data_IF_776734628452
#
_entry.id   IF_776734628452
#
_cell.length_a   1.000
_cell.length_b   1.000
_cell.length_c   1.000
_cell.angle_alpha   90.00
_cell.angle_beta   90.00
_cell.angle_gamma   90.00
#
_symmetry.space_group_name_H-M   'P 1'
#
loop_
_entity.id
_entity.type
_entity.pdbx_description
1 polymer ?
#
# COMPACT_ATOMS: atom_id res chain seq x y z
N UNK A 1 15.97 4.62 -15.65
CA UNK A 1 14.66 3.92 -14.41
C UNK A 1 14.45 2.48 -14.50
N UNK A 2 14.95 1.41 -13.67
CA UNK A 2 14.63 0.42 -13.62
C UNK A 2 13.09 -0.17 -13.17
N UNK A 3 12.48 -0.08 -14.24
CA UNK A 3 10.40 0.20 -13.89
C UNK A 3 10.35 -1.21 -13.47
N UNK A 4 11.09 -2.59 -13.95
CA UNK A 4 10.54 -3.96 -13.41
C UNK A 4 11.28 -4.20 -11.93
N UNK A 5 12.17 -3.33 -10.93
CA UNK A 5 12.41 -3.35 -10.13
C UNK A 5 11.60 -2.81 -8.98
N UNK A 6 11.11 -1.32 -9.93
CA UNK A 6 9.89 -0.76 -9.08
C UNK A 6 8.73 -1.04 -9.13
N UNK A 7 8.33 -1.37 -9.79
CA UNK A 7 6.63 -2.33 -10.07
C UNK A 7 7.15 -3.81 -9.07
N UNK A 8 7.80 -4.49 -9.03
CA UNK A 8 8.54 -5.56 -7.89
C UNK A 8 8.00 -4.70 -6.40
N UNK A 9 8.83 -3.54 -6.79
CA UNK A 9 9.05 -3.17 -5.16
C UNK A 9 7.92 -2.89 -4.37
N UNK A 10 6.78 -2.42 -5.73
CA UNK A 10 5.34 -1.96 -5.07
C UNK A 10 4.61 -3.53 -4.97
N UNK A 11 4.59 -4.50 -5.35
CA UNK A 11 4.46 -5.67 -5.26
C UNK A 11 4.52 -6.25 -3.95
N UNK A 12 5.85 -6.43 -3.55
CA UNK A 12 6.38 -6.77 -2.70
C UNK A 12 5.96 -6.37 -1.32
N UNK A 13 6.01 -4.78 -1.33
CA UNK A 13 5.64 -3.94 -0.21
C UNK A 13 3.76 -4.07 0.36
N UNK A 14 3.44 -4.25 -0.99
CA UNK A 14 1.60 -4.64 -0.63
C UNK A 14 1.23 -5.72 -0.32
N UNK A 15 2.36 -7.03 -0.66
CA UNK A 15 1.95 -8.08 0.26
C UNK A 15 2.15 -7.93 1.63
N UNK A 16 3.22 -7.27 2.36
CA UNK A 16 3.82 -6.97 3.43
C UNK A 16 2.63 -6.15 3.89
N UNK A 17 1.59 -5.06 4.03
CA UNK A 17 0.49 -4.52 4.39
C UNK A 17 -0.82 -5.27 4.42
N UNK A 18 -0.80 -6.19 3.36
CA UNK A 18 -1.50 -6.84 3.08
C UNK A 18 -1.74 -7.54 4.23
N UNK A 19 -0.99 -8.74 3.94
CA UNK A 19 -0.74 -9.59 4.56
C UNK A 19 -1.11 -9.12 6.86
N UNK A 20 -0.32 -7.94 7.24
CA UNK A 20 -0.68 -7.34 8.19
C UNK A 20 -2.21 -7.22 8.72
N UNK A 21 -2.48 -6.91 7.94
CA UNK A 21 -4.04 -6.86 7.84
C UNK A 21 -4.64 -8.08 8.38
N UNK A 22 -4.81 -8.46 6.99
CA UNK A 22 -5.36 -10.13 6.70
C UNK A 22 -5.10 -10.96 8.50
N UNK A 23 -4.09 -11.04 8.67
CA UNK A 23 -3.60 -11.79 10.08
C UNK A 23 -4.56 -11.22 11.22
N UNK A 24 -4.32 -9.53 11.42
CA UNK A 24 -4.71 -8.71 12.24
C UNK A 24 -6.48 -8.71 12.76
N UNK A 25 -6.87 -8.92 11.03
CA UNK A 25 -8.06 -9.02 11.15
C UNK A 25 -9.15 -10.39 11.24
N UNK A 26 -8.20 -11.67 10.77
CA UNK A 26 -8.59 -12.56 11.13
C UNK A 26 -8.65 -13.22 12.73
N UNK A 27 -7.62 -13.23 13.35
CA UNK A 27 -7.52 -12.27 14.80
C UNK A 27 -8.43 -11.66 15.60
N UNK A 28 -8.93 -10.78 15.08
CA UNK A 28 -9.77 -9.45 15.39
C UNK A 28 -11.11 -10.42 15.68
N UNK A 29 -11.14 -11.35 14.90
CA UNK A 29 -12.93 -11.70 14.50
C UNK A 29 -13.56 -11.01 13.78
N UNK A 30 -12.59 -9.90 12.36
CA UNK A 30 -13.69 -9.42 11.51
C UNK A 30 -13.38 -10.25 10.26
N UNK A 31 -12.54 -11.49 10.18
CA UNK A 31 -12.14 -12.12 9.60
C UNK A 31 -11.15 -12.31 8.32
N UNK A 32 -10.68 -13.12 7.88
CA UNK A 32 -9.20 -13.15 7.03
C UNK A 32 -9.41 -12.13 5.95
N UNK A 33 -10.48 -12.51 5.16
CA UNK A 33 -10.53 -12.14 3.55
C UNK A 33 -11.41 -10.17 4.20
N UNK A 34 -11.44 -10.06 5.13
CA UNK A 34 -12.17 -8.86 5.18
C UNK A 34 -11.59 -7.42 4.41
N UNK A 35 -10.03 -7.32 4.60
CA UNK A 35 -9.30 -6.38 3.94
C UNK A 35 -9.41 -6.55 2.02
N UNK A 36 -9.34 -7.35 1.88
CA UNK A 36 -9.77 -7.70 0.56
C UNK A 36 -11.10 -7.61 -0.11
N UNK A 37 -12.30 -7.90 0.67
CA UNK A 37 -13.67 -7.67 0.44
C UNK A 37 -13.91 -6.33 0.28
N UNK A 38 -13.61 -5.60 1.47
CA UNK A 38 -14.05 -4.33 1.58
C UNK A 38 -12.89 -3.59 0.62
N UNK A 39 -11.58 -3.40 0.05
CA UNK A 39 -11.18 -3.09 -1.17
C UNK A 39 -11.88 -3.25 -2.32
N UNK A 40 -12.83 -4.78 -2.52
CA UNK A 40 -13.26 -5.50 -4.16
C UNK A 40 -14.65 -4.19 -3.77
N UNK A 41 -15.10 -3.40 -3.12
CA UNK A 41 -16.45 -2.72 -2.78
C UNK A 41 -16.06 -1.65 -3.48
N UNK A 42 -15.00 -1.25 -3.52
CA UNK A 42 -14.53 -0.20 -4.16
C UNK A 42 -15.26 -0.14 -5.77
N UNK A 43 -15.58 -1.30 -6.41
CA UNK A 43 -16.06 -1.54 -7.64
C UNK A 43 -16.82 -2.15 -7.22
N UNK A 44 -17.21 -3.96 -6.53
CA UNK A 44 -18.77 -4.14 -6.38
C UNK A 44 -19.02 -3.68 -4.97
N UNK A 45 -20.06 -2.25 -5.49
CA UNK A 45 -20.67 -1.46 -4.65
C UNK A 45 -21.67 -2.24 -3.82
N UNK A 46 -22.35 -3.49 -4.19
CA UNK A 46 -23.10 -4.49 -3.39
C UNK A 46 -22.65 -5.09 -2.16
N UNK A 47 -21.20 -4.75 -2.01
CA UNK A 47 -20.39 -5.42 -0.76
C UNK A 47 -20.28 -4.04 0.27
N UNK A 48 -20.91 -2.81 -0.32
CA UNK A 48 -21.11 -1.52 1.00
C UNK A 48 -21.71 -2.41 2.29
N UNK A 49 -22.48 -2.72 1.89
CA UNK A 49 -23.56 -3.22 3.38
C UNK A 49 -22.67 -4.81 4.12
N UNK A 50 -21.42 -5.71 3.20
CA UNK A 50 -21.56 -6.56 3.91
C UNK A 50 -21.18 -6.81 5.11
N UNK A 51 -21.73 -7.60 5.92
CA UNK A 51 -21.60 -8.38 7.53
C UNK A 51 -20.28 -8.40 7.89
N UNK A 52 -20.11 -8.36 9.04
CA UNK A 52 -18.81 -8.80 10.20
C UNK A 52 -18.96 -9.47 11.02
N UNK A 53 -18.82 -11.23 11.19
CA UNK A 53 -17.48 -11.62 10.34
C UNK A 53 -17.52 -11.22 8.63
N UNK A 54 -16.77 -10.82 8.25
CA UNK A 54 -16.88 -11.23 6.51
C UNK A 54 -16.21 -12.49 5.65
N UNK A 55 -16.95 -13.49 5.07
CA UNK A 55 -16.88 -14.52 4.56
C UNK A 55 -15.68 -14.69 3.41
N UNK A 56 -15.59 -15.98 2.92
CA UNK A 56 -14.69 -15.49 1.38
C UNK A 56 -15.53 -15.25 0.99
N UNK A 57 -15.39 -14.51 -0.10
CA UNK A 57 -16.56 -13.83 -1.18
C UNK A 57 -15.31 -13.59 -3.04
N UNK A 58 -15.15 -14.79 -3.21
CA UNK A 58 -14.57 -14.85 -4.78
C UNK A 58 -14.20 -13.84 -5.51
N UNK A 59 -15.57 -13.20 -6.05
CA UNK A 59 -15.00 -11.83 -6.57
C UNK A 59 -15.12 -10.11 -5.59
N UNK A 60 -15.31 -10.64 -4.18
CA UNK A 60 -14.55 -9.23 -3.29
C UNK A 60 -13.34 -9.31 -3.53
N UNK A 61 -12.47 -10.52 -2.88
CA UNK A 61 -11.62 -11.29 -3.34
C UNK A 61 -10.62 -10.75 -4.29
N UNK A 62 -10.70 -11.03 -5.96
CA UNK A 62 -10.00 -11.19 -6.49
C UNK A 62 -10.36 -9.53 -7.00
N UNK A 63 -10.98 -8.69 -6.83
CA UNK A 63 -11.01 -7.30 -7.59
C UNK A 63 -10.32 -6.51 -6.06
N UNK A 64 -10.65 -6.85 -4.39
CA UNK A 64 -9.59 -6.50 -3.74
C UNK A 64 -7.80 -6.69 -3.84
N UNK A 65 -7.61 -8.03 -4.16
CA UNK A 65 -6.30 -7.73 -4.91
C UNK A 65 -5.70 -7.29 -5.33
N UNK A 66 -6.60 -7.36 -6.57
CA UNK A 66 -5.94 -6.48 -8.49
C UNK A 66 -5.66 -5.01 -7.85
N UNK A 67 -6.90 -4.13 -6.44
CA UNK A 67 -6.68 -2.75 -6.54
C UNK A 67 -6.09 -2.64 -5.43
N UNK A 68 -5.53 -3.85 -4.78
CA UNK A 68 -4.35 -3.43 -3.89
C UNK A 68 -3.52 -3.43 -4.27
N UNK A 69 -2.89 -4.30 -4.91
CA UNK A 69 -1.69 -4.29 -5.93
C UNK A 69 -1.74 -3.04 -7.05
N UNK A 70 -2.52 -2.57 -7.47
CA UNK A 70 -2.43 -1.73 -8.45
C UNK A 70 -1.99 -0.65 -8.02
N UNK A 71 -2.85 -0.12 -6.19
CA UNK A 71 -2.65 1.06 -5.57
C UNK A 71 -1.53 1.24 -5.69
N UNK A 72 -0.49 0.27 -4.79
CA UNK A 72 0.66 -0.27 -4.18
C UNK A 72 1.89 0.02 -5.60
N UNK A 73 1.89 -0.51 -6.53
CA UNK A 73 2.30 -0.07 -7.54
C UNK A 73 2.28 1.49 -8.53
N UNK A 74 1.55 2.05 -8.32
CA UNK A 74 1.09 3.33 -8.78
C UNK A 74 1.49 4.09 -7.75
N UNK A 75 1.47 3.79 -6.31
CA UNK A 75 2.14 4.87 -5.19
C UNK A 75 3.77 4.67 -5.05
N UNK A 76 4.11 3.53 -5.42
CA UNK A 76 5.44 2.65 -5.30
C UNK A 76 6.35 3.53 -6.30
N UNK A 77 5.49 3.82 -8.04
CA UNK A 77 5.80 4.94 -8.97
C UNK A 77 6.34 5.92 -8.51
N UNK A 78 5.33 6.59 -7.91
CA UNK A 78 5.17 8.52 -7.37
C UNK A 78 6.24 8.27 -6.43
N UNK A 79 6.22 7.49 -5.32
CA UNK A 79 7.39 7.53 -4.58
C UNK A 79 8.71 7.24 -5.55
N UNK A 80 9.22 6.37 -6.18
CA UNK A 80 10.35 6.60 -6.54
C UNK A 80 10.55 7.53 -7.74
N UNK A 81 9.51 8.18 -8.19
CA UNK A 81 9.30 9.48 -9.36
C UNK A 81 9.94 10.51 -8.49
N UNK A 82 9.60 10.45 -6.80
CA UNK A 82 10.50 11.81 -6.10
C UNK A 82 11.57 11.19 -5.85
N UNK A 83 11.95 10.12 -5.22
CA UNK A 83 13.03 10.10 -4.78
C UNK A 83 13.89 10.12 -5.54
N UNK A 84 14.16 9.29 -6.71
CA UNK A 84 14.90 9.68 -7.97
C UNK A 84 15.93 10.57 -8.09
N UNK A 85 15.28 11.70 -8.17
CA UNK A 85 15.55 13.35 -8.05
C UNK A 85 16.91 13.70 -6.52
N UNK A 86 16.64 12.58 -5.75
CA UNK A 86 17.41 12.97 -4.72
C UNK A 86 19.17 12.31 -4.56
N UNK A 87 19.59 13.06 -3.47
CA UNK A 87 20.71 11.84 -3.07
C UNK A 87 20.65 11.03 -1.93
N UNK A 88 19.57 10.47 -1.40
CA UNK A 88 19.56 10.13 -0.33
C UNK A 88 19.77 8.52 -0.26
N UNK A 89 20.19 7.90 0.68
CA UNK A 89 20.99 6.62 1.70
C UNK A 89 20.16 6.20 1.51
N UNK A 90 19.68 4.53 1.23
CA UNK A 90 19.52 3.29 1.83
C UNK A 90 18.68 3.72 2.89
N UNK A 91 19.31 4.03 4.28
CA UNK A 91 18.44 4.57 5.46
C UNK A 91 17.40 5.97 4.95
N UNK A 92 17.88 7.17 4.16
CA UNK A 92 17.41 8.02 3.35
C UNK A 92 15.78 7.34 3.15
N UNK A 93 15.65 6.55 2.18
CA UNK A 93 14.63 5.96 1.17
C UNK A 93 13.61 5.34 2.16
N UNK A 94 14.27 4.78 3.35
CA UNK A 94 13.96 4.04 4.16
C UNK A 94 12.81 5.15 4.97
N UNK A 95 13.23 6.10 5.89
CA UNK A 95 12.82 6.90 6.26
C UNK A 95 11.56 8.04 5.33
N UNK A 96 12.10 8.10 4.49
CA UNK A 96 11.29 8.28 3.37
C UNK A 96 10.41 7.70 3.00
N UNK A 97 10.32 6.51 3.07
CA UNK A 97 9.26 5.70 2.44
C UNK A 97 8.22 6.02 3.66
N UNK A 98 8.19 5.65 5.08
CA UNK A 98 7.66 5.58 6.37
C UNK A 98 6.81 6.95 6.01
N UNK A 99 7.53 7.78 6.42
CA UNK A 99 7.00 9.80 5.69
C UNK A 99 6.18 9.57 4.55
N UNK A 100 6.39 8.88 3.70
CA UNK A 100 5.29 9.26 2.29
C UNK A 100 4.31 8.04 2.88
N UNK A 101 4.58 6.56 3.31
CA UNK A 101 3.14 6.04 3.96
C UNK A 101 2.74 6.48 4.69
N UNK A 102 2.87 7.34 5.75
CA UNK A 102 2.30 8.07 6.83
C UNK A 102 1.00 9.08 6.04
N UNK A 103 1.92 9.79 4.99
CA UNK A 103 0.59 10.52 4.32
C UNK A 103 -0.18 10.05 3.16
N UNK A 104 0.35 9.01 2.41
CA UNK A 104 -0.65 8.18 1.78
C UNK A 104 -1.81 8.24 3.05
N UNK A 105 -1.55 7.12 4.13
CA UNK A 105 -2.49 6.56 4.73
C UNK A 105 -3.32 8.09 5.33
N UNK A 106 -3.31 8.61 5.66
CA UNK A 106 -3.65 10.21 6.03
C UNK A 106 -4.76 10.89 5.36
N UNK A 107 -4.48 10.80 3.48
CA UNK A 107 -4.84 11.28 2.57
C UNK A 107 -6.15 10.04 2.78
N UNK A 108 -6.36 8.92 2.39
CA UNK A 108 -6.72 8.13 2.31
C UNK A 108 -7.38 7.66 3.21
N UNK A 109 -7.43 7.49 4.12
CA UNK A 109 -7.89 6.99 5.60
C UNK A 109 -9.24 8.52 5.37
N UNK A 110 -8.80 9.44 5.84
CA UNK A 110 -9.67 10.96 6.21
C UNK A 110 -10.45 11.42 5.43
N UNK A 111 -9.62 11.23 3.95
CA UNK A 111 -10.49 11.91 2.73
C UNK A 111 -11.55 10.82 1.98
N UNK A 112 -10.23 9.81 0.84
CA UNK A 112 -10.74 8.88 0.14
C UNK A 112 -11.71 8.16 0.46
N UNK A 113 -11.26 7.55 1.53
CA UNK A 113 -11.72 5.97 1.62
C UNK A 113 -13.20 6.58 2.36
N UNK A 114 -13.84 7.71 3.60
CA UNK A 114 -15.16 8.02 3.84
C UNK A 114 -16.53 8.32 2.49
N UNK A 115 -15.49 8.76 1.38
CA UNK A 115 -16.43 9.53 0.03
C UNK A 115 -16.11 8.37 -1.02
N UNK A 116 -15.30 6.87 -1.20
CA UNK A 116 -15.49 6.19 -2.05
C UNK A 116 -15.67 4.82 -1.48
N UNK A 117 -15.21 4.67 -0.27
CA UNK A 117 -15.58 3.09 -0.04
C UNK A 117 -15.57 2.86 1.70
N UNK A 118 -16.56 3.73 1.81
CA UNK A 118 -16.93 3.92 3.46
C UNK A 118 -16.86 2.43 4.21
N UNK A 119 -17.51 1.30 3.67
CA UNK A 119 -17.25 0.09 4.68
C UNK A 119 -15.74 -0.66 4.91
N UNK A 120 -14.93 -0.38 4.46
CA UNK A 120 -13.30 0.03 4.36
C UNK A 120 -12.81 0.74 5.84
N UNK A 121 -13.91 1.77 6.50
CA UNK A 121 -13.99 2.01 7.84
C UNK A 121 -13.82 0.83 9.16
N UNK A 122 -14.80 0.06 8.71
CA UNK A 122 -14.70 -1.09 9.78
C UNK A 122 -13.94 -1.78 9.77
N UNK A 123 -12.39 -1.76 9.35
CA UNK A 123 -11.11 -2.17 9.67
C UNK A 123 -10.78 -1.15 10.82
N UNK A 124 -9.89 -1.83 11.59
CA UNK A 124 -8.50 -1.47 12.94
C UNK A 124 -7.65 -0.60 11.92
N UNK A 125 -8.46 0.92 12.29
CA UNK A 125 -7.52 2.37 11.28
C UNK A 125 -6.01 2.50 12.31
N UNK A 126 -6.18 1.99 13.65
CA UNK A 126 -4.90 1.93 13.75
C UNK A 126 -3.48 1.27 13.49
N UNK A 127 -4.19 -0.25 13.06
CA UNK A 127 -3.64 -1.13 12.55
C UNK A 127 -3.35 -0.45 10.75
N UNK A 128 -4.09 -0.48 10.61
CA UNK A 128 -4.19 -0.03 9.13
C UNK A 128 -2.97 1.13 8.78
N UNK A 129 -2.99 2.40 9.66
CA UNK A 129 -1.49 3.16 9.70
C UNK A 129 -0.45 2.19 10.15
N UNK A 130 -0.73 1.50 10.74
CA UNK A 130 1.03 0.71 11.53
C UNK A 130 1.50 -0.31 9.69
N UNK A 131 0.09 -1.23 9.65
CA UNK A 131 0.36 -1.98 7.49
C UNK A 131 1.08 -0.39 6.56
N UNK A 132 0.45 0.71 6.74
CA UNK A 132 1.27 1.64 5.91
C UNK A 132 1.97 2.08 6.12
N UNK A 133 3.09 2.08 7.29
CA UNK A 133 4.33 1.97 7.82
C UNK A 133 5.07 1.25 7.59
N UNK A 134 4.93 -0.13 7.86
CA UNK A 134 5.73 -1.25 7.09
C UNK A 134 5.68 -1.32 5.75
N UNK A 135 4.94 -0.64 4.98
CA UNK A 135 4.39 -0.84 3.57
C UNK A 135 5.49 0.34 3.06
N UNK A 136 5.69 1.39 3.69
CA UNK A 136 6.49 2.46 3.36
C UNK A 136 7.71 2.08 4.01
N UNK A 137 8.18 1.76 4.49
CA UNK A 137 9.63 0.89 5.29
C UNK A 137 10.05 -0.13 4.20
N UNK A 138 9.16 -0.71 3.76
CA UNK A 138 9.43 -2.56 2.91
C UNK A 138 9.48 -1.42 1.41
N UNK A 139 9.13 -0.66 0.89
CA UNK A 139 8.94 -0.04 -0.34
C UNK A 139 10.90 0.84 -0.24
N UNK A 140 10.88 1.65 0.98
CA UNK A 140 12.11 2.51 0.58
C UNK A 140 13.60 1.53 0.70
N UNK A 141 13.23 0.43 1.22
CA UNK A 141 14.41 -0.65 1.29
C UNK A 141 14.60 -1.56 0.15
N UNK A 142 13.76 -1.60 -0.51
CA UNK A 142 13.45 -2.54 -2.26
C UNK A 142 13.64 -1.38 -2.92
N UNK A 143 13.27 -0.33 -3.57
CA UNK A 143 13.35 0.89 -3.94
C UNK A 143 14.67 0.66 -4.85
N UNK A 144 14.72 1.29 -6.23
CA UNK A 144 16.07 1.52 -7.07
C UNK A 144 17.13 2.85 -6.09
N UNK A 145 17.95 2.82 -5.70
CA UNK A 145 19.31 3.89 -5.21
C UNK A 145 18.68 4.73 -6.29
N UNK A 146 18.87 6.82 -5.66
CA UNK A 146 19.43 7.25 -6.98
C UNK A 146 20.84 6.92 -7.00
N UNK A 147 21.06 6.90 -7.95
CA UNK A 147 22.44 6.84 -8.78
C UNK A 147 22.88 8.77 -8.91
N UNK A 148 23.39 9.21 -7.62
CA UNK A 148 23.60 10.86 -7.43
C UNK A 148 24.16 11.25 -8.40
N UNK A 149 23.71 12.63 -8.72
CA UNK A 149 24.42 13.75 -10.19
C UNK A 149 25.98 13.42 -9.83
N UNK A 150 26.89 12.59 -9.77
CA UNK A 150 27.90 12.48 -9.66
C UNK A 150 28.55 11.05 -10.05
N UNK A 151 27.49 10.32 -10.75
CA UNK A 151 27.79 9.17 -11.34
C UNK A 151 27.18 9.71 -12.58
N UNK A 152 26.54 10.77 -13.03
CA UNK A 152 25.83 10.95 -14.34
C UNK A 152 27.23 11.86 -15.05
N UNK A 153 27.81 12.64 -14.01
CA UNK A 153 29.03 13.35 -14.80
C UNK A 153 30.14 12.54 -15.43
N UNK A 154 30.09 10.72 -14.76
CA UNK A 154 31.01 10.67 -15.20
C UNK A 154 30.86 9.74 -16.72
N UNK A 155 29.56 9.59 -17.58
CA UNK A 155 29.56 8.85 -18.56
C UNK A 155 29.26 9.48 -19.76
N UNK A 156 29.92 11.38 -19.85
CA UNK A 156 29.95 12.33 -20.58
C UNK A 156 30.61 12.74 -20.82
#
# INVERSE_FOLDING_TARGET
MDLRRVVLAGLIASVVMGMVEMIYEAVAGAGFWSPMVFIGATILRGLQSVEVPVPFLFWGVVFGLAGHMMNSVIFGLIFTWITARTSLSRRGLVVGGIVYAVAVFVIMWFVIVPLIDPVMLKLHGTVFAISHVMWGAALGLIVPQPSGAAAQLRTA
#
